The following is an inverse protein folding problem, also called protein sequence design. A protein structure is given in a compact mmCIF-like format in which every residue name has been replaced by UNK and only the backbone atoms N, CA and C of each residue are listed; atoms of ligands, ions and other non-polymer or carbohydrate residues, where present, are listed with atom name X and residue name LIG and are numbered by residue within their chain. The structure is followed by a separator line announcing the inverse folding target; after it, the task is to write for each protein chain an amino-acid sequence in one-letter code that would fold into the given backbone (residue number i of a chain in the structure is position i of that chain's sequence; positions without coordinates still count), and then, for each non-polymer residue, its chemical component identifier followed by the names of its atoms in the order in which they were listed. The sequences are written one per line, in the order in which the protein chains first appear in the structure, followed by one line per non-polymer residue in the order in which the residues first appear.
data_IF_537081440757
#
_entry.id   IF_537081440757
#
_cell.length_a   1.000
_cell.length_b   1.000
_cell.length_c   1.000
_cell.angle_alpha   90.00
_cell.angle_beta   90.00
_cell.angle_gamma   90.00
#
_symmetry.space_group_name_H-M   'P 1'
#
loop_
_entity.id
_entity.type
_entity.pdbx_description
1 polymer ?
#
# COMPACT_ATOMS: atom_id res chain seq x y z
N UNK A 1 0.09 2.14 7.44
CA UNK A 1 0.27 2.35 6.89
C UNK A 1 -0.76 2.57 5.23
N UNK A 2 -0.94 4.12 4.99
CA UNK A 2 -2.07 4.41 3.83
C UNK A 2 -1.18 3.54 2.81
N UNK A 3 -2.51 2.35 2.23
CA UNK A 3 -1.95 2.22 0.63
C UNK A 3 -2.75 3.07 -0.30
N UNK A 4 -1.57 3.59 -1.26
CA UNK A 4 -2.18 4.64 -1.70
C UNK A 4 -2.79 4.39 -2.98
N UNK A 5 -2.70 2.88 -3.74
CA UNK A 5 -3.25 2.17 -4.81
C UNK A 5 -5.05 2.22 -4.22
N UNK A 6 -5.37 2.37 -2.61
CA UNK A 6 -6.88 2.44 -3.10
C UNK A 6 -7.73 3.39 -3.47
N UNK A 7 -6.83 4.68 -3.37
CA UNK A 7 -7.09 6.13 -3.46
C UNK A 7 -8.12 5.71 -4.85
N UNK A 8 -9.50 6.36 -4.82
CA UNK A 8 -10.12 6.59 -6.00
C UNK A 8 -9.73 8.03 -6.35
N UNK A 9 -9.87 8.45 -7.95
CA UNK A 9 -10.03 9.30 -8.21
C UNK A 9 -11.69 9.47 -8.95
N UNK A 10 -12.30 10.16 -8.38
CA UNK A 10 -14.00 11.01 -8.59
C UNK A 10 -13.76 11.97 -9.32
N UNK A 11 -14.57 12.53 -9.99
CA UNK A 11 -14.63 13.62 -10.92
C UNK A 11 -16.32 14.02 -11.00
N UNK A 12 -16.64 14.93 -11.04
CA UNK A 12 -17.84 15.67 -10.57
C UNK A 12 -18.09 16.56 -11.56
N UNK A 13 -19.40 16.43 -12.34
CA UNK A 13 -19.22 16.77 -13.63
C UNK A 13 -20.60 17.05 -13.94
N UNK A 14 -20.76 18.37 -14.49
CA UNK A 14 -21.98 19.10 -14.76
C UNK A 14 -21.80 19.32 -16.05
N UNK A 15 -21.25 19.03 -17.82
CA UNK A 15 -21.41 19.39 -18.81
C UNK A 15 -21.43 18.04 -19.36
N UNK A 16 -22.76 17.76 -19.92
CA UNK A 16 -22.28 16.35 -21.22
C UNK A 16 -21.00 15.89 -21.75
N UNK A 17 -20.80 16.72 -22.71
CA UNK A 17 -19.37 17.08 -23.51
C UNK A 17 -18.35 16.47 -22.80
N UNK A 18 -17.80 17.23 -21.70
CA UNK A 18 -16.75 16.65 -20.61
C UNK A 18 -17.38 15.63 -19.82
N UNK A 19 -18.49 14.83 -19.58
CA UNK A 19 -18.95 13.76 -18.79
C UNK A 19 -19.10 12.05 -20.04
N UNK A 20 -18.97 12.48 -21.15
CA UNK A 20 -18.69 12.01 -22.32
C UNK A 20 -17.14 11.65 -22.82
N UNK A 21 -16.00 12.35 -22.35
CA UNK A 21 -14.95 12.53 -22.46
C UNK A 21 -14.43 12.04 -21.54
N UNK A 22 -15.02 12.00 -20.52
CA UNK A 22 -14.56 10.84 -19.33
C UNK A 22 -14.86 9.55 -19.51
N UNK A 23 -16.22 9.45 -19.55
CA UNK A 23 -16.43 7.90 -20.29
C UNK A 23 -15.79 7.31 -21.42
N UNK A 24 -15.31 8.19 -22.41
CA UNK A 24 -14.51 7.68 -23.45
C UNK A 24 -13.04 7.24 -23.39
N UNK A 25 -12.64 7.66 -21.91
CA UNK A 25 -11.30 7.47 -21.23
C UNK A 25 -10.96 6.49 -21.01
N UNK A 26 -10.12 5.67 -21.58
CA UNK A 26 -9.69 4.06 -21.11
C UNK A 26 -9.33 4.18 -19.21
N UNK A 27 -9.13 5.20 -18.69
CA UNK A 27 -9.17 5.21 -16.82
C UNK A 27 -10.47 4.89 -16.74
N UNK A 28 -11.46 5.75 -17.55
CA UNK A 28 -13.36 5.50 -16.63
C UNK A 28 -13.17 3.92 -16.02
N UNK A 29 -14.24 3.77 -15.05
CA UNK A 29 -14.43 2.55 -14.48
C UNK A 29 -15.72 2.83 -13.66
N UNK A 30 -16.42 3.70 -13.88
CA UNK A 30 -18.15 3.88 -13.55
C UNK A 30 -18.40 5.22 -13.46
N UNK A 31 -19.67 5.46 -13.39
CA UNK A 31 -20.08 6.50 -13.47
C UNK A 31 -21.71 6.64 -12.00
N UNK A 32 -21.86 7.83 -11.79
CA UNK A 32 -23.14 7.59 -11.09
C UNK A 32 -23.96 9.09 -11.28
N UNK A 33 -24.99 8.85 -11.64
CA UNK A 33 -26.28 10.17 -11.89
C UNK A 33 -26.47 10.36 -10.74
N UNK A 34 -26.44 11.81 -10.16
CA UNK A 34 -26.72 12.28 -8.85
C UNK A 34 -28.17 12.89 -9.16
N UNK A 35 -28.25 13.76 -9.97
CA UNK A 35 -29.44 14.49 -10.72
C UNK A 35 -29.26 15.11 -12.12
N UNK A 36 -30.07 15.73 -12.44
CA UNK A 36 -30.12 16.54 -13.69
C UNK A 36 -28.76 16.93 -14.53
N UNK A 37 -28.28 17.87 -13.54
CA UNK A 37 -27.04 18.36 -13.86
C UNK A 37 -25.65 18.20 -13.09
N UNK A 38 -26.03 16.64 -12.51
CA UNK A 38 -24.70 16.32 -11.65
C UNK A 38 -24.22 14.73 -12.15
N UNK A 39 -23.40 14.60 -12.64
CA UNK A 39 -22.74 13.29 -12.90
C UNK A 39 -21.31 12.90 -11.95
N UNK A 40 -21.39 11.70 -10.94
CA UNK A 40 -19.95 11.85 -10.46
C UNK A 40 -19.12 10.32 -11.14
N UNK A 41 -18.23 10.77 -11.89
CA UNK A 41 -17.29 9.92 -13.07
C UNK A 41 -16.15 9.27 -12.34
N UNK A 42 -16.48 7.83 -11.86
CA UNK A 42 -15.13 7.26 -11.23
C UNK A 42 -13.77 6.76 -12.27
N UNK A 43 -12.93 7.54 -11.51
CA UNK A 43 -11.33 7.03 -12.60
C UNK A 43 -10.32 6.33 -11.92
N UNK A 44 -9.94 5.18 -12.59
CA UNK A 44 -8.37 4.40 -12.35
C UNK A 44 -7.72 5.70 -12.34
N UNK A 45 -6.83 5.86 -11.44
CA UNK A 45 -5.20 6.74 -11.51
C UNK A 45 -4.18 5.75 -11.71
N UNK A 46 -4.25 6.94 -13.52
CA UNK A 46 -2.91 6.72 -14.32
C UNK A 46 -1.79 6.64 -14.22
N UNK A 47 -0.78 7.17 -13.09
CA UNK A 47 0.05 7.34 -12.52
C UNK A 47 0.01 7.01 -11.16
N UNK A 48 0.97 6.31 -10.33
CA UNK A 48 0.77 6.71 -8.71
C UNK A 48 2.05 7.10 -7.97
N UNK A 49 2.09 7.74 -7.20
CA UNK A 49 3.75 7.98 -6.05
C UNK A 49 3.62 7.49 -5.26
N UNK A 50 4.57 6.36 -5.55
CA UNK A 50 4.60 5.44 -3.85
C UNK A 50 5.39 6.13 -2.96
N UNK A 51 4.52 7.27 -2.28
CA UNK A 51 5.63 8.03 -1.56
C UNK A 51 5.68 7.59 -0.08
N UNK A 52 4.78 6.33 0.35
CA UNK A 52 4.89 5.37 1.28
C UNK A 52 6.25 4.93 1.52
N UNK A 53 6.52 5.04 3.04
CA UNK A 53 7.70 3.63 3.02
C UNK A 53 7.12 2.34 3.89
N UNK A 54 6.07 2.15 2.81
CA UNK A 54 5.71 0.57 3.11
C UNK A 54 6.94 -0.16 2.92
N UNK A 55 7.47 -0.36 1.86
CA UNK A 55 8.23 -1.15 0.67
C UNK A 55 9.67 -1.12 1.86
N UNK A 56 10.13 0.64 1.65
CA UNK A 56 11.27 0.43 2.65
C UNK A 56 11.10 0.03 4.23
N UNK A 57 10.04 0.69 4.64
CA UNK A 57 9.80 -0.43 6.18
C UNK A 57 9.80 -1.56 6.65
N UNK A 58 9.41 -2.51 5.34
CA UNK A 58 9.40 -3.99 5.46
C UNK A 58 10.57 -4.46 4.78
N UNK A 59 11.38 -3.74 4.17
CA UNK A 59 12.58 -4.37 4.39
C UNK A 59 13.37 -3.89 4.80
N UNK A 60 13.20 -3.05 5.84
CA UNK A 60 14.17 -2.92 6.51
C UNK A 60 13.78 -3.54 8.27
N UNK A 61 12.60 -3.91 8.44
CA UNK A 61 12.30 -4.61 9.40
C UNK A 61 13.00 -6.06 8.94
N UNK A 62 12.48 -6.62 7.90
CA UNK A 62 12.86 -8.01 7.24
C UNK A 62 14.85 -8.11 7.53
N UNK A 63 15.35 -7.17 7.04
CA UNK A 63 16.97 -7.60 7.60
C UNK A 63 17.28 -6.68 9.09
N UNK A 64 16.29 -5.99 9.69
CA UNK A 64 16.62 -6.16 11.36
C UNK A 64 16.60 -7.83 11.81
N UNK A 65 15.11 -8.36 11.56
CA UNK A 65 15.01 -10.19 11.92
C UNK A 65 16.04 -10.73 11.47
N UNK A 66 16.67 -10.78 9.96
CA UNK A 66 18.08 -11.82 9.52
C UNK A 66 19.18 -11.64 10.44
N UNK A 67 19.41 -10.06 11.10
CA UNK A 67 20.44 -9.85 11.95
C UNK A 67 20.25 -10.01 12.83
N UNK A 68 19.05 -10.16 13.77
CA UNK A 68 19.00 -10.81 15.01
C UNK A 68 18.87 -12.00 15.01
N UNK A 69 18.35 -13.34 14.01
CA UNK A 69 18.30 -14.62 14.27
C UNK A 69 19.49 -15.16 13.50
N UNK A 70 20.93 -14.31 12.64
CA UNK A 70 21.87 -14.64 12.66
C UNK A 70 22.72 -14.38 13.91
N UNK A 71 22.59 -13.60 14.83
CA UNK A 71 23.01 -13.16 15.98
C UNK A 71 22.77 -14.26 17.36
N UNK A 72 21.19 -14.61 16.69
CA UNK A 72 20.94 -15.95 17.92
C UNK A 72 21.31 -17.62 17.27
N UNK A 73 21.10 -17.67 16.23
CA UNK A 73 21.46 -19.20 16.23
C UNK A 73 23.00 -19.21 15.58
N UNK A 74 24.10 -17.94 15.16
CA UNK A 74 25.01 -18.25 14.60
C UNK A 74 26.30 -17.76 16.02
N UNK A 75 25.72 -16.98 16.57
CA UNK A 75 26.29 -16.69 17.96
C UNK A 75 26.22 -17.38 19.41
N UNK A 76 25.01 -17.07 19.76
CA UNK A 76 24.62 -17.33 21.04
C UNK A 76 24.22 -18.62 20.87
N UNK A 77 23.50 -19.38 20.06
CA UNK A 77 23.69 -21.19 20.33
C UNK A 77 24.85 -21.69 19.92
N UNK A 78 25.69 -21.24 19.56
CA UNK A 78 27.14 -21.98 19.44
C UNK A 78 27.81 -21.77 21.01
N UNK A 79 28.10 -20.16 21.61
CA UNK A 79 28.01 -20.18 22.59
C UNK A 79 27.85 -20.70 23.83
N UNK A 80 26.53 -20.82 23.36
CA UNK A 80 25.75 -21.56 25.23
C UNK A 80 24.96 -22.24 25.01
N UNK A 81 25.13 -23.09 23.72
CA UNK A 81 24.29 -24.31 23.86
C UNK A 81 22.68 -24.28 24.19
N UNK A 82 22.80 -25.75 25.25
CA UNK A 82 21.27 -26.19 25.71
C UNK A 82 21.75 -25.12 26.79
N UNK A 83 22.48 -24.34 27.70
CA UNK A 83 22.53 -23.74 28.68
C UNK A 83 21.75 -22.29 29.04
N UNK A 84 21.10 -21.84 27.55
CA UNK A 84 20.40 -21.47 27.57
C UNK A 84 19.65 -21.32 26.50
N UNK A 85 17.97 -20.85 26.76
CA UNK A 85 16.80 -20.93 25.91
C UNK A 85 16.34 -19.71 25.42
N UNK A 86 15.97 -19.58 24.17
CA UNK A 86 14.79 -18.42 23.75
C UNK A 86 13.94 -18.48 23.85
N UNK A 87 12.99 -17.83 25.31
CA UNK A 87 12.14 -17.55 26.11
C UNK A 87 10.95 -16.66 24.95
N UNK A 88 11.92 -15.21 24.48
CA UNK A 88 10.99 -14.48 24.11
C UNK A 88 11.68 -13.70 22.94
N UNK A 89 11.01 -13.12 21.84
CA UNK A 89 11.44 -11.69 20.53
C UNK A 89 10.34 -11.09 20.70
N UNK A 90 10.73 -10.13 20.64
CA UNK A 90 9.92 -8.66 21.00
C UNK A 90 10.38 -7.83 19.83
N UNK A 91 9.19 -7.51 18.59
CA UNK A 91 9.45 -6.91 17.22
C UNK A 91 8.15 -6.46 16.65
N UNK A 92 7.83 -5.17 17.39
CA UNK A 92 6.86 -4.40 16.93
C UNK A 92 6.91 -3.13 17.29
#
# INVERSE_FOLDING_TARGET
MENIRNRVDVQLVNDEKKAQKLVAAPTFKRFKIFDNELVGVERVKKCLTLDKPIYVGFVILELSKLIMYNFHCNVMKKEYGDKAELLFTDTD
#
